data_IF_294866361769
#
_entry.id   IF_294866361769
#
_cell.length_a   1.000
_cell.length_b   1.000
_cell.length_c   1.000
_cell.angle_alpha   90.00
_cell.angle_beta   90.00
_cell.angle_gamma   90.00
#
_symmetry.space_group_name_H-M   'P 1'
#
loop_
_entity.id
_entity.type
_entity.pdbx_description
1 polymer ?
#
# COMPACT_ATOMS: atom_id res chain seq x y z
N UNK A 1 15.28 -13.42 20.15
CA UNK A 1 16.75 -14.07 20.21
C UNK A 1 17.84 -13.62 19.77
N UNK A 2 19.23 -13.13 19.87
CA UNK A 2 20.46 -12.26 19.14
C UNK A 2 20.33 -13.34 17.58
N UNK A 3 20.80 -12.65 16.58
CA UNK A 3 20.88 -13.17 15.37
C UNK A 3 22.08 -14.11 15.17
N UNK A 4 23.20 -14.07 16.31
CA UNK A 4 24.12 -15.17 16.68
C UNK A 4 24.20 -16.13 17.45
N UNK A 5 23.26 -16.07 17.76
CA UNK A 5 22.48 -17.33 18.36
C UNK A 5 20.94 -18.52 17.58
N UNK A 6 21.25 -17.92 16.47
CA UNK A 6 20.15 -18.72 15.78
C UNK A 6 21.12 -19.03 14.17
N UNK A 7 20.78 -20.47 13.74
CA UNK A 7 21.82 -21.21 12.95
C UNK A 7 20.58 -21.67 12.15
N UNK A 8 20.88 -21.41 10.52
CA UNK A 8 20.13 -21.79 9.81
C UNK A 8 20.81 -22.81 8.97
N UNK A 9 19.85 -23.65 8.64
CA UNK A 9 20.59 -25.29 7.58
C UNK A 9 19.34 -24.99 6.73
N UNK A 10 20.18 -25.75 5.70
CA UNK A 10 19.36 -25.43 3.69
C UNK A 10 19.61 -26.96 3.24
N UNK A 11 18.54 -27.67 3.35
CA UNK A 11 18.96 -29.21 3.02
C UNK A 11 18.21 -29.36 1.25
N UNK A 12 19.37 -29.76 0.51
CA UNK A 12 19.31 -29.77 -1.07
C UNK A 12 19.41 -30.74 -1.31
N UNK A 13 18.52 -32.28 -2.33
CA UNK A 13 19.01 -33.44 -2.67
C UNK A 13 19.62 -34.36 -1.62
N UNK A 14 19.55 -34.01 -0.28
CA UNK A 14 20.29 -34.26 0.77
C UNK A 14 21.70 -34.08 0.77
N UNK A 15 21.78 -33.53 0.41
CA UNK A 15 23.46 -32.43 0.93
C UNK A 15 23.14 -31.36 2.02
N UNK A 16 23.37 -31.58 2.99
CA UNK A 16 22.98 -30.13 4.34
C UNK A 16 24.60 -28.95 4.33
N UNK A 17 23.80 -27.55 3.87
CA UNK A 17 24.93 -26.62 4.24
C UNK A 17 24.11 -25.67 5.14
N UNK A 18 25.09 -25.21 6.28
CA UNK A 18 25.12 -24.46 7.62
C UNK A 18 24.67 -22.89 6.72
N UNK A 19 23.80 -21.77 6.80
CA UNK A 19 23.78 -20.61 6.42
C UNK A 19 24.27 -20.21 7.56
N UNK A 20 25.44 -19.10 7.38
CA UNK A 20 26.07 -18.50 8.59
C UNK A 20 25.05 -17.13 8.48
N UNK A 21 24.76 -16.98 10.18
CA UNK A 21 24.00 -15.65 9.69
C UNK A 21 24.81 -14.69 9.45
N UNK A 22 24.56 -13.69 8.76
CA UNK A 22 25.03 -12.54 8.60
C UNK A 22 24.93 -11.64 9.50
N UNK A 23 25.94 -10.89 9.78
CA UNK A 23 26.65 -10.28 11.24
C UNK A 23 25.39 -9.12 11.08
N UNK A 24 24.26 -9.03 12.05
CA UNK A 24 23.49 -7.68 12.03
C UNK A 24 24.19 -6.37 11.55
N UNK A 25 24.24 -6.06 10.31
CA UNK A 25 24.68 -4.38 10.06
C UNK A 25 23.81 -4.08 10.66
N UNK A 26 23.83 -3.89 12.08
CA UNK A 26 22.41 -2.67 12.42
C UNK A 26 23.47 -1.54 12.95
N UNK A 27 23.63 -0.68 11.87
CA UNK A 27 23.50 0.30 11.73
C UNK A 27 22.55 1.11 11.83
N UNK A 28 22.57 2.10 12.59
CA UNK A 28 21.84 3.14 13.14
C UNK A 28 20.47 3.32 12.30
N UNK A 29 19.43 3.19 12.54
CA UNK A 29 17.89 2.86 11.79
C UNK A 29 18.24 4.01 10.96
N UNK A 30 18.14 3.43 9.32
CA UNK A 30 18.40 4.08 8.31
C UNK A 30 17.30 5.43 8.68
N UNK A 31 18.13 6.70 8.62
CA UNK A 31 17.11 8.01 8.99
C UNK A 31 17.19 8.16 7.43
N UNK A 32 15.59 8.48 7.46
CA UNK A 32 14.58 8.56 6.86
C UNK A 32 15.39 9.71 5.52
N UNK A 33 15.77 9.41 4.48
CA UNK A 33 16.20 10.51 3.54
C UNK A 33 15.27 11.91 3.73
N UNK A 34 15.68 13.20 3.51
CA UNK A 34 15.72 14.51 3.74
C UNK A 34 14.00 14.40 2.37
N UNK A 35 13.04 14.95 2.75
CA UNK A 35 11.88 14.80 1.04
C UNK A 35 12.68 15.73 0.44
N UNK A 36 12.85 14.65 -0.73
CA UNK A 36 13.46 15.72 -2.03
C UNK A 36 12.32 16.54 -2.48
N UNK A 37 12.66 17.64 -2.83
CA UNK A 37 11.68 18.51 -3.20
C UNK A 37 10.92 17.60 -4.77
N UNK A 38 9.52 17.79 -4.43
CA UNK A 38 9.23 16.63 -5.86
C UNK A 38 8.19 17.77 -6.43
N UNK A 39 7.83 17.75 -7.68
CA UNK A 39 7.57 19.15 -8.65
C UNK A 39 5.90 18.32 -8.58
N UNK A 40 5.42 19.66 -7.62
CA UNK A 40 3.57 18.97 -7.04
C UNK A 40 3.40 18.55 -8.74
N UNK A 41 2.18 17.77 -8.77
CA UNK A 41 1.62 16.93 -9.39
C UNK A 41 0.83 17.30 -10.24
N UNK A 42 1.11 17.72 -11.48
CA UNK A 42 -0.17 18.26 -12.29
C UNK A 42 -1.76 18.02 -11.71
N UNK A 43 -2.38 18.60 -11.60
CA UNK A 43 -3.97 18.51 -11.47
C UNK A 43 -4.56 18.37 -12.92
N UNK A 44 -5.10 17.32 -13.26
CA UNK A 44 -5.99 17.24 -14.46
C UNK A 44 -7.10 17.31 -14.23
N UNK A 45 -7.28 18.40 -14.41
CA UNK A 45 -9.08 18.60 -14.42
C UNK A 45 -9.69 18.27 -16.29
N UNK A 46 -10.96 18.38 -15.95
CA UNK A 46 -11.86 18.42 -17.44
C UNK A 46 -13.03 17.66 -16.89
N UNK A 47 -13.89 16.79 -18.13
CA UNK A 47 -14.91 16.43 -18.55
C UNK A 47 -14.68 15.26 -17.39
N UNK A 48 -15.69 14.67 -16.37
CA UNK A 48 -15.45 13.88 -15.61
C UNK A 48 -16.58 11.92 -16.17
N UNK A 49 -16.12 10.91 -15.88
CA UNK A 49 -17.04 10.03 -16.24
C UNK A 49 -17.14 8.92 -15.20
N UNK A 50 -18.03 8.29 -14.60
CA UNK A 50 -18.50 7.33 -13.38
C UNK A 50 -17.79 5.90 -14.49
N UNK A 51 -16.50 5.38 -13.63
CA UNK A 51 -15.66 4.46 -13.72
C UNK A 51 -15.31 3.82 -12.96
N UNK A 52 -14.87 2.69 -12.86
CA UNK A 52 -13.69 1.80 -11.71
C UNK A 52 -12.27 2.43 -11.32
N UNK A 53 -12.10 3.01 -10.38
CA UNK A 53 -10.86 3.75 -10.40
C UNK A 53 -9.93 2.98 -10.36
N UNK A 54 -9.78 1.38 -10.78
CA UNK A 54 -9.07 0.41 -10.43
C UNK A 54 -8.68 0.53 -12.18
N UNK A 55 -9.16 1.51 -13.47
CA UNK A 55 -9.12 1.66 -14.80
C UNK A 55 -7.79 2.84 -14.91
N UNK A 56 -7.18 3.73 -13.89
CA UNK A 56 -7.04 4.66 -13.56
C UNK A 56 -5.41 3.81 -12.88
N UNK A 57 -5.65 3.23 -11.99
CA UNK A 57 -4.15 2.95 -10.93
C UNK A 57 -4.61 1.50 -10.79
N UNK A 58 -3.15 1.13 -10.38
CA UNK A 58 -3.13 -0.29 -9.97
C UNK A 58 -3.15 0.05 -7.94
N UNK A 59 -2.94 -1.25 -7.36
CA UNK A 59 -3.21 -1.66 -6.17
C UNK A 59 -2.47 -2.58 -5.61
N UNK A 60 -2.01 -2.88 -4.46
CA UNK A 60 -1.76 -3.86 -3.60
C UNK A 60 -2.09 -3.83 -2.22
N UNK A 61 -2.40 -5.18 -1.43
CA UNK A 61 -2.49 -4.87 -0.17
C UNK A 61 -1.94 -5.70 0.57
N UNK A 62 -2.08 -5.78 1.90
CA UNK A 62 -1.63 -7.21 3.03
C UNK A 62 -1.60 -6.66 4.48
N UNK A 63 -1.54 -7.90 5.27
CA UNK A 63 -1.67 -7.30 6.73
C UNK A 63 -0.33 -6.92 7.28
N UNK A 64 -0.22 -6.11 8.19
CA UNK A 64 0.45 -5.92 8.91
C UNK A 64 0.39 -6.06 10.35
N UNK A 65 0.26 -8.14 11.62
CA UNK A 65 -0.10 -7.67 12.28
C UNK A 65 -2.07 -6.99 12.34
N UNK A 66 -2.15 -7.04 13.18
CA UNK A 66 -3.50 -6.19 13.25
C UNK A 66 -4.15 -5.49 12.38
N UNK A 67 -3.40 -4.66 11.19
CA UNK A 67 -3.52 -3.71 10.41
C UNK A 67 -3.60 -3.92 9.31
N UNK A 68 -3.85 -3.21 8.37
CA UNK A 68 -3.42 -3.29 6.85
C UNK A 68 -2.75 -2.52 6.12
N UNK A 69 -2.07 -3.13 5.01
CA UNK A 69 -0.80 -1.98 4.32
C UNK A 69 -1.69 -2.12 2.99
N UNK A 70 -1.73 -0.48 2.19
CA UNK A 70 -2.70 -0.90 1.41
C UNK A 70 -1.72 0.55 0.53
N UNK A 71 -1.01 -0.43 -0.71
CA UNK A 71 -0.55 0.53 -1.95
C UNK A 71 -1.16 1.09 -2.99
N UNK A 72 -1.03 1.84 -3.76
CA UNK A 72 -2.38 2.56 -4.58
C UNK A 72 -1.28 3.19 -5.45
N UNK A 73 -1.42 2.90 -6.77
CA UNK A 73 0.14 3.47 -7.69
C UNK A 73 -0.51 3.74 -8.97
N UNK A 74 -0.09 4.83 -9.52
CA UNK A 74 -0.79 5.47 -11.70
C UNK A 74 0.44 5.23 -11.85
N UNK A 75 0.24 4.75 -13.12
CA UNK A 75 0.62 4.71 -14.10
C UNK A 75 1.74 5.18 -15.22
N UNK A 76 1.02 6.95 -15.35
CA UNK A 76 2.02 8.05 -15.66
C UNK A 76 1.52 9.20 -14.44
N UNK A 77 2.50 10.26 -14.34
CA UNK A 77 2.51 11.48 -13.81
C UNK A 77 1.50 12.32 -13.74
N UNK A 78 0.53 12.67 -14.58
CA UNK A 78 -1.04 13.02 -14.92
C UNK A 78 -1.82 12.21 -13.64
N UNK A 79 -1.98 10.75 -13.82
CA UNK A 79 -2.78 10.14 -12.94
C UNK A 79 -1.98 9.84 -11.64
N UNK A 80 -1.05 10.21 -11.25
CA UNK A 80 -0.32 10.52 -10.36
C UNK A 80 -0.67 11.62 -9.19
N UNK A 81 -0.63 12.60 -10.37
CA UNK A 81 -1.22 13.77 -10.14
C UNK A 81 -2.51 13.73 -9.44
N UNK A 82 -3.82 13.44 -10.26
CA UNK A 82 -4.89 12.97 -10.03
C UNK A 82 -5.00 12.32 -8.76
N UNK A 83 -4.06 11.49 -8.49
CA UNK A 83 -4.43 9.97 -7.47
C UNK A 83 -4.44 10.78 -6.25
N UNK A 84 -3.24 11.85 -6.29
CA UNK A 84 -2.75 12.38 -4.60
C UNK A 84 -3.83 13.49 -4.39
N UNK A 85 -4.33 14.28 -4.99
CA UNK A 85 -5.47 15.39 -4.74
C UNK A 85 -7.16 14.76 -4.67
N UNK A 86 -7.34 13.68 -5.46
CA UNK A 86 -7.93 12.84 -5.60
C UNK A 86 -8.50 12.00 -4.25
N UNK A 87 -7.46 11.04 -3.55
CA UNK A 87 -7.36 9.54 -3.00
C UNK A 87 -6.83 10.05 -1.61
N UNK A 88 -7.80 11.07 -0.45
CA UNK A 88 -7.28 11.64 0.72
C UNK A 88 -7.33 10.58 1.42
N UNK A 89 -7.50 10.94 3.00
CA UNK A 89 -7.92 10.17 3.87
C UNK A 89 -9.35 9.71 4.00
N UNK A 90 -9.75 11.31 3.95
CA UNK A 90 -11.12 10.83 3.77
C UNK A 90 -12.05 10.78 2.75
N UNK A 91 -10.87 10.48 1.60
CA UNK A 91 -11.57 10.00 0.52
C UNK A 91 -11.64 8.26 0.61
N UNK A 92 -11.02 7.86 0.84
CA UNK A 92 -9.89 6.29 1.59
C UNK A 92 -11.11 6.38 2.28
N UNK A 93 -12.01 6.61 3.40
CA UNK A 93 -12.74 6.58 4.66
C UNK A 93 -14.27 6.41 3.64
N UNK A 94 -14.76 7.53 2.89
CA UNK A 94 -15.86 7.57 2.15
C UNK A 94 -16.08 6.31 0.73
N UNK A 95 -14.84 5.63 0.46
CA UNK A 95 -15.06 4.41 -0.32
C UNK A 95 -14.60 3.64 0.14
N UNK A 96 -14.07 3.04 1.31
CA UNK A 96 -13.89 1.64 1.97
C UNK A 96 -14.52 2.37 3.32
N UNK A 97 -16.04 1.75 3.54
CA UNK A 97 -16.65 2.62 4.66
C UNK A 97 -16.34 1.93 6.07
N UNK A 98 -15.76 0.25 5.51
CA UNK A 98 -15.10 -0.19 6.58
C UNK A 98 -13.97 0.51 7.73
N UNK A 99 -13.02 1.51 7.39
CA UNK A 99 -12.10 1.87 7.69
C UNK A 99 -12.78 3.30 7.96
N UNK A 100 -13.58 4.00 8.27
CA UNK A 100 -14.76 5.32 8.62
C UNK A 100 -13.71 5.53 10.28
N UNK A 101 -14.54 4.71 11.02
CA UNK A 101 -13.68 5.10 12.54
C UNK A 101 -12.15 4.45 12.36
N UNK A 102 -11.69 4.10 11.34
CA UNK A 102 -10.31 3.79 11.71
C UNK A 102 -9.14 5.05 11.79
N UNK A 103 -8.31 4.79 12.42
CA UNK A 103 -7.26 5.67 12.17
C UNK A 103 -6.48 5.33 10.70
N UNK A 104 -6.06 5.86 9.84
CA UNK A 104 -5.59 5.84 8.94
C UNK A 104 -4.58 6.42 8.62
N UNK A 105 -3.14 6.26 8.41
CA UNK A 105 -1.68 7.07 8.16
C UNK A 105 -1.64 7.06 6.55
N UNK A 106 -1.06 8.21 6.21
CA UNK A 106 -1.57 8.14 4.70
C UNK A 106 0.29 8.58 4.28
N UNK A 107 0.87 8.12 3.56
CA UNK A 107 1.99 8.29 2.71
C UNK A 107 2.44 8.25 1.81
N UNK A 108 2.99 9.97 0.95
CA UNK A 108 2.78 9.68 -0.49
C UNK A 108 4.40 9.15 -0.60
N UNK A 109 4.55 8.47 -1.77
CA UNK A 109 5.90 7.91 -2.48
C UNK A 109 6.14 8.41 -3.96
N UNK A 110 6.12 9.77 -3.91
CA UNK A 110 6.25 10.31 -5.66
C UNK A 110 7.40 9.67 -6.48
N UNK A 111 8.22 9.00 -5.83
CA UNK A 111 9.29 8.71 -6.83
C UNK A 111 9.07 7.57 -7.50
N UNK A 112 7.65 7.07 -7.10
CA UNK A 112 7.29 5.79 -7.85
C UNK A 112 5.75 5.92 -8.28
N UNK A 113 4.88 7.21 -7.90
CA UNK A 113 4.22 7.36 -8.74
C UNK A 113 3.26 6.90 -7.60
N UNK A 114 3.05 6.71 -6.26
CA UNK A 114 2.39 5.49 -4.93
C UNK A 114 1.95 6.46 -4.17
N UNK A 115 1.18 6.15 -3.16
CA UNK A 115 0.50 6.85 -2.08
C UNK A 115 0.25 5.08 -1.20
N UNK A 116 0.77 4.92 -0.18
CA UNK A 116 0.72 4.40 1.07
C UNK A 116 -0.38 4.78 2.21
N UNK A 117 -1.20 3.20 2.67
CA UNK A 117 -1.81 3.86 3.62
C UNK A 117 -1.80 2.90 4.04
N UNK A 118 -1.67 3.10 6.13
CA UNK A 118 -1.46 2.01 7.28
C UNK A 118 -3.10 2.75 7.73
N UNK A 119 -3.96 1.02 7.98
CA UNK A 119 -5.05 1.62 8.42
C UNK A 119 -5.15 0.20 9.03
N UNK A 120 -4.93 0.99 10.60
CA UNK A 120 -4.57 0.16 11.85
C UNK A 120 -6.26 -0.35 12.33
N UNK A 121 -6.09 -1.42 12.71
CA UNK A 121 -6.75 -2.07 13.70
C UNK A 121 -7.78 -2.79 12.75
N UNK A 122 -8.24 -2.39 11.37
CA UNK A 122 -8.87 -3.40 10.48
C UNK A 122 -9.10 -4.69 10.52
N UNK A 123 -7.85 -5.31 10.92
CA UNK A 123 -8.25 -6.88 11.17
C UNK A 123 -8.36 -7.48 12.83
N UNK A 124 -8.63 -6.72 13.56
CA UNK A 124 -8.53 -6.74 14.66
C UNK A 124 -7.15 -6.90 15.33
N UNK A 125 -6.87 -8.02 16.12
CA UNK A 125 -5.49 -8.13 16.84
C UNK A 125 -4.99 -9.58 15.64
N UNK A 126 -5.02 -9.42 14.64
CA UNK A 126 -4.48 -9.77 13.69
C UNK A 126 -5.48 -11.19 12.60
N UNK A 127 -4.71 -12.24 11.88
CA UNK A 127 -5.84 -13.10 11.17
C UNK A 127 -6.18 -13.96 12.31
N UNK A 128 -5.69 -14.28 12.97
CA UNK A 128 -6.51 -15.30 13.81
C UNK A 128 -8.06 -15.31 14.78
N UNK A 129 -7.70 -13.60 14.65
CA UNK A 129 -8.98 -12.65 15.21
C UNK A 129 -9.85 -11.97 14.13
N UNK A 130 -9.39 -12.36 13.56
CA UNK A 130 -10.67 -11.58 11.90
C UNK A 130 -11.36 -12.43 12.13
N UNK A 131 -12.59 -11.75 11.84
CA UNK A 131 -13.57 -12.45 11.18
C UNK A 131 -14.19 -11.80 9.78
N UNK A 132 -13.22 -11.29 9.28
CA UNK A 132 -13.55 -10.79 8.06
C UNK A 132 -13.62 -11.95 6.95
N UNK A 133 -14.08 -11.84 5.62
CA UNK A 133 -13.91 -12.66 4.68
C UNK A 133 -12.62 -12.44 3.59
N UNK A 134 -12.12 -11.41 4.11
CA UNK A 134 -10.66 -10.95 3.81
C UNK A 134 -9.77 -11.05 5.23
N UNK A 135 -9.64 -11.49 5.96
CA UNK A 135 -8.78 -11.72 6.68
C UNK A 135 -7.29 -11.47 6.99
N UNK A 136 -6.92 -11.59 5.60
CA UNK A 136 -5.14 -10.60 5.48
C UNK A 136 -5.57 -9.98 4.93
N UNK A 137 -6.33 -9.27 4.11
CA UNK A 137 -6.49 -7.55 3.80
C UNK A 137 -6.20 -7.42 2.11
N UNK A 138 -6.08 -9.30 1.30
CA UNK A 138 -5.46 -9.69 0.21
C UNK A 138 -6.16 -8.88 -1.03
N UNK A 139 -7.36 -9.24 -0.83
CA UNK A 139 -8.64 -8.28 -1.50
C UNK A 139 -8.60 -6.57 -1.01
N UNK A 140 -8.48 -6.20 -0.40
CA UNK A 140 -8.78 -4.67 -0.13
C UNK A 140 -8.47 -3.67 -1.21
N UNK A 141 -7.38 -3.91 -1.99
CA UNK A 141 -6.81 -3.47 -2.90
C UNK A 141 -7.56 -3.72 -4.18
N UNK A 142 -7.86 -4.79 -4.33
CA UNK A 142 -8.78 -4.93 -5.73
C UNK A 142 -10.34 -4.70 -5.12
N UNK A 143 -10.61 -4.33 -4.00
CA UNK A 143 -12.39 -3.60 -3.52
C UNK A 143 -12.18 -2.60 -3.70
N UNK A 144 -10.64 -1.81 -3.40
CA UNK A 144 -10.83 -0.26 -3.89
C UNK A 144 -10.96 0.01 -5.01
N UNK A 145 -10.41 -0.68 -5.74
CA UNK A 145 -9.77 -0.60 -7.41
C UNK A 145 -11.30 -0.70 -8.31
N UNK A 146 -12.20 -1.83 -7.86
CA UNK A 146 -13.68 -2.18 -8.35
C UNK A 146 -14.44 -0.54 -7.58
N UNK A 147 -14.70 0.49 -7.04
CA UNK A 147 -15.26 2.03 -6.96
C UNK A 147 -15.35 2.51 -7.63
N UNK A 148 -15.98 2.58 -8.03
CA UNK A 148 -16.83 3.82 -9.10
C UNK A 148 -16.88 4.98 -8.60
N UNK A 149 -15.88 5.80 -8.97
CA UNK A 149 -15.73 7.21 -9.18
C UNK A 149 -15.51 8.20 -10.13
N UNK A 150 -15.87 9.47 -10.46
CA UNK A 150 -15.99 10.37 -11.23
C UNK A 150 -14.18 10.64 -11.74
N UNK A 151 -14.15 10.04 -12.90
CA UNK A 151 -12.74 9.98 -13.28
C UNK A 151 -12.44 10.84 -14.53
N UNK A 152 -11.60 11.98 -14.32
CA UNK A 152 -11.23 12.41 -15.91
C UNK A 152 -11.34 11.86 -17.09
N UNK A 153 -11.66 12.22 -18.23
CA UNK A 153 -11.69 11.66 -19.18
C UNK A 153 -10.64 11.13 -19.99
N UNK A 154 -9.54 12.37 -19.90
CA UNK A 154 -8.23 12.35 -20.50
C UNK A 154 -7.16 11.15 -19.61
N UNK A 155 -7.88 10.51 -18.72
CA UNK A 155 -7.44 9.31 -17.70
C UNK A 155 -7.48 8.18 -17.91
N UNK A 156 -8.80 7.79 -18.68
CA UNK A 156 -9.21 6.72 -19.66
C UNK A 156 -8.49 6.95 -20.94
N UNK A 157 -7.30 5.69 -20.74
CA UNK A 157 -6.92 5.19 -22.31
C UNK A 157 -8.53 4.57 -22.80
N UNK A 158 -8.60 4.47 -24.14
CA UNK A 158 -9.42 3.46 -24.81
C UNK A 158 -9.26 1.92 -24.49
#
# INVERSE_FOLDING_TARGET
IPADLVWQEVVVGGERTIVEATPSALGAPARPDPPRPTTPPVAVGGPTVRAPIGRVVGARSGDKGGNANLGVWAPTDEAFGWLTGFLSVDRLKSLLTETADLRVDRFDLPNIRAVNFVIHGLLGEGVASSTRVDAQAKGLGEYLRAKVVDVPTALLTP
#
